data_IF_151018551266
#
_entry.id   IF_151018551266
#
_cell.length_a   1.000
_cell.length_b   1.000
_cell.length_c   1.000
_cell.angle_alpha   90.00
_cell.angle_beta   90.00
_cell.angle_gamma   90.00
#
_symmetry.space_group_name_H-M   'P 1'
#
loop_
_entity.id
_entity.type
_entity.pdbx_description
1 polymer ?
#
# COMPACT_ATOMS: atom_id res chain seq x y z
N UNK A 1 -11.52 3.46 -13.39
CA UNK A 1 -11.59 1.93 -12.73
C UNK A 1 -10.89 2.67 -11.44
N UNK A 2 -11.77 2.90 -10.71
CA UNK A 2 -11.78 3.24 -9.04
C UNK A 2 -11.44 1.99 -7.92
N UNK A 3 -10.43 2.20 -7.64
CA UNK A 3 -9.73 0.87 -6.94
C UNK A 3 -9.68 1.22 -5.46
N UNK A 4 -10.35 0.39 -4.47
CA UNK A 4 -10.13 0.50 -3.05
C UNK A 4 -9.08 0.39 -2.46
N UNK A 5 -8.68 1.54 -0.99
CA UNK A 5 -7.38 0.87 -0.49
C UNK A 5 -7.53 -0.35 0.00
N UNK A 6 -8.84 -1.00 0.15
CA UNK A 6 -8.88 -2.30 1.01
C UNK A 6 -8.54 -3.54 0.02
N UNK A 7 -8.99 -3.07 -1.17
CA UNK A 7 -8.57 -4.13 -2.21
C UNK A 7 -6.87 -4.24 -2.52
N UNK A 8 -6.11 -3.22 -2.72
CA UNK A 8 -4.65 -3.30 -2.66
C UNK A 8 -4.17 -3.96 -1.16
N UNK A 9 -4.76 -3.32 -0.27
CA UNK A 9 -4.12 -4.40 1.06
C UNK A 9 -4.39 -5.52 0.99
N UNK A 10 -5.12 -6.32 -0.03
CA UNK A 10 -5.56 -7.54 0.31
C UNK A 10 -4.67 -8.32 -0.55
N UNK A 11 -4.43 -7.99 -1.78
CA UNK A 11 -3.45 -7.90 -2.40
C UNK A 11 -1.81 -8.18 -2.32
N UNK A 12 -1.42 -7.40 -1.22
CA UNK A 12 0.05 -7.26 -0.71
C UNK A 12 -0.01 -8.16 0.45
N UNK A 13 -1.03 -8.83 0.88
CA UNK A 13 -1.11 -9.88 2.08
C UNK A 13 -0.64 -11.26 1.22
N UNK A 14 -1.44 -12.04 0.03
CA UNK A 14 -0.97 -12.55 -1.01
C UNK A 14 0.56 -12.50 -1.02
N UNK A 15 1.07 -11.28 -1.77
CA UNK A 15 2.14 -11.29 -2.03
C UNK A 15 3.40 -11.18 -0.72
N UNK A 16 3.13 -11.00 0.22
CA UNK A 16 3.82 -11.28 1.58
C UNK A 16 3.88 -13.05 1.52
N UNK A 17 2.74 -13.75 1.90
CA UNK A 17 2.79 -15.24 1.80
C UNK A 17 3.69 -15.91 0.40
N UNK A 18 3.48 -15.39 -0.87
CA UNK A 18 3.63 -15.96 -1.87
C UNK A 18 5.46 -15.59 -1.80
N UNK A 19 6.03 -14.62 -1.57
CA UNK A 19 7.28 -13.83 -1.26
C UNK A 19 8.05 -14.98 -0.02
N UNK A 20 7.43 -16.41 0.98
CA UNK A 20 7.80 -17.32 1.81
C UNK A 20 8.63 -16.13 3.09
N UNK A 21 8.40 -14.97 3.28
CA UNK A 21 8.66 -13.92 4.42
C UNK A 21 8.79 -14.91 5.86
N UNK A 22 9.38 -14.17 6.41
CA UNK A 22 9.45 -14.38 7.92
C UNK A 22 8.18 -14.45 8.75
N UNK A 23 7.46 -15.25 9.86
CA UNK A 23 6.29 -14.56 10.83
C UNK A 23 6.54 -12.98 11.19
N UNK A 24 7.41 -13.04 11.72
CA UNK A 24 8.13 -11.54 12.16
C UNK A 24 7.80 -10.27 11.20
N UNK A 25 8.00 -10.65 10.45
CA UNK A 25 8.13 -9.87 9.02
C UNK A 25 6.73 -9.35 8.54
N UNK A 26 5.91 -10.64 8.49
CA UNK A 26 4.52 -10.87 8.34
C UNK A 26 3.96 -9.68 9.11
N UNK A 27 4.23 -9.74 10.56
CA UNK A 27 2.99 -9.69 11.67
C UNK A 27 3.69 -8.16 11.41
N UNK A 28 5.05 -7.67 11.31
CA UNK A 28 5.58 -6.50 11.39
C UNK A 28 4.84 -5.69 10.21
N UNK A 29 4.63 -6.30 8.56
CA UNK A 29 3.94 -5.65 7.18
C UNK A 29 2.56 -5.07 7.94
N UNK A 30 2.04 -6.03 8.37
CA UNK A 30 0.04 -5.69 8.80
C UNK A 30 0.49 -5.20 9.65
N UNK A 31 1.01 -5.04 10.28
CA UNK A 31 0.43 -3.79 11.74
C UNK A 31 1.08 -2.57 10.60
N UNK A 32 1.71 -2.30 9.80
CA UNK A 32 1.85 -1.24 9.73
C UNK A 32 1.09 -0.71 8.59
N UNK A 33 0.40 -1.87 7.94
CA UNK A 33 -0.30 -1.69 6.67
C UNK A 33 -2.05 -1.37 7.33
N UNK A 34 -2.46 -2.08 8.87
CA UNK A 34 -3.68 -1.64 9.46
C UNK A 34 -3.90 -0.22 9.46
N UNK A 35 -2.53 0.26 10.54
CA UNK A 35 -2.17 1.56 10.73
C UNK A 35 -2.19 3.09 9.45
N UNK A 36 -1.77 2.52 8.30
CA UNK A 36 -1.60 3.21 7.15
C UNK A 36 -2.72 3.24 6.53
N UNK A 37 -3.47 2.04 6.77
CA UNK A 37 -5.10 2.19 6.12
C UNK A 37 -5.74 2.70 7.20
N UNK A 38 -6.25 3.01 8.30
CA UNK A 38 -6.29 3.73 9.01
C UNK A 38 -6.19 5.12 9.02
N UNK A 39 -5.06 5.54 8.76
CA UNK A 39 -4.73 7.03 8.41
C UNK A 39 -5.46 7.75 7.33
N UNK A 40 -5.30 6.47 5.82
CA UNK A 40 -6.39 7.12 4.87
C UNK A 40 -8.00 7.25 5.05
N UNK A 41 -7.94 6.03 5.56
CA UNK A 41 -9.56 5.79 5.80
C UNK A 41 -10.09 6.76 6.64
N UNK A 42 -9.81 7.23 8.22
CA UNK A 42 -10.80 7.79 8.83
C UNK A 42 -10.04 9.24 8.76
N UNK A 43 -8.84 9.77 8.45
CA UNK A 43 -8.33 10.88 8.94
C UNK A 43 -8.17 11.61 7.66
N UNK A 44 -8.77 11.21 6.26
CA UNK A 44 -8.32 11.95 5.53
C UNK A 44 -9.53 11.39 4.50
N UNK A 45 -10.53 10.68 4.89
CA UNK A 45 -11.47 10.16 4.28
C UNK A 45 -10.82 9.79 2.64
N UNK A 46 -9.94 9.04 2.25
CA UNK A 46 -9.79 9.07 1.27
C UNK A 46 -10.27 6.95 1.40
N UNK A 47 -10.73 6.94 0.24
CA UNK A 47 -11.36 5.82 -0.28
C UNK A 47 -10.26 4.94 -1.30
N UNK A 48 -10.14 5.67 -2.17
CA UNK A 48 -9.42 5.12 -3.15
C UNK A 48 -7.96 5.45 -3.58
N UNK A 49 -7.24 4.87 -4.01
CA UNK A 49 -5.39 4.91 -5.01
C UNK A 49 -5.58 5.91 -5.18
N UNK A 50 -6.37 6.35 -6.03
CA UNK A 50 -6.33 7.77 -7.11
C UNK A 50 -6.33 9.09 -6.39
N UNK A 51 -6.91 9.17 -4.88
CA UNK A 51 -6.93 10.24 -3.71
C UNK A 51 -5.57 10.52 -3.39
N UNK A 52 -4.83 9.35 -3.29
CA UNK A 52 -3.65 9.37 -2.57
C UNK A 52 -2.38 10.51 -2.92
N UNK A 53 -2.06 11.47 -2.56
CA UNK A 53 -1.42 12.21 -2.90
C UNK A 53 0.10 12.01 -1.99
N UNK A 54 1.38 12.45 -2.84
CA UNK A 54 2.28 12.61 -2.23
C UNK A 54 2.36 13.22 -0.57
N UNK A 55 1.74 14.40 -0.53
CA UNK A 55 1.73 14.92 0.83
C UNK A 55 0.51 14.04 1.83
N UNK A 56 -0.29 13.56 1.81
CA UNK A 56 -0.86 12.29 2.79
C UNK A 56 0.38 11.54 3.26
N UNK A 57 1.23 10.95 2.21
CA UNK A 57 2.74 10.00 2.84
C UNK A 57 3.20 11.26 3.78
N UNK A 58 3.93 11.73 3.13
CA UNK A 58 4.04 13.36 4.09
C UNK A 58 3.55 13.09 5.55
N UNK A 59 2.91 13.49 5.62
CA UNK A 59 1.97 13.98 6.66
C UNK A 59 1.63 12.70 7.85
N UNK A 60 1.51 11.45 7.07
CA UNK A 60 1.66 10.20 7.80
C UNK A 60 3.24 9.92 8.49
N UNK A 61 4.21 10.02 7.52
CA UNK A 61 5.55 9.76 8.57
C UNK A 61 5.82 11.29 9.68
N UNK A 62 5.48 12.02 9.26
CA UNK A 62 5.06 13.52 10.33
C UNK A 62 4.79 13.09 11.65
N UNK A 63 3.08 12.55 11.50
CA UNK A 63 2.29 12.37 12.62
C UNK A 63 3.16 11.00 13.36
N UNK A 64 3.75 10.21 12.81
CA UNK A 64 4.39 8.91 13.44
C UNK A 64 5.62 9.75 14.09
N UNK A 65 6.53 10.25 13.80
CA UNK A 65 7.37 11.02 14.38
C UNK A 65 6.81 11.87 15.68
N UNK A 66 6.06 12.98 15.48
CA UNK A 66 5.30 13.59 16.44
C UNK A 66 4.58 12.95 17.50
N UNK A 67 4.23 11.71 17.27
CA UNK A 67 3.44 10.59 18.08
C UNK A 67 4.88 9.82 18.90
N UNK A 68 6.15 10.35 19.01
CA UNK A 68 7.38 9.56 19.49
C UNK A 68 7.78 8.53 18.77
N UNK A 69 7.35 7.68 17.75
CA UNK A 69 8.15 6.58 17.03
C UNK A 69 9.56 6.98 17.08
N UNK A 70 10.71 6.19 17.20
CA UNK A 70 11.87 6.38 16.37
C UNK A 70 11.97 6.56 14.95
N UNK A 71 13.06 6.92 14.44
CA UNK A 71 13.16 7.18 13.13
C UNK A 71 13.46 5.98 12.83
N UNK A 72 14.09 4.77 13.66
CA UNK A 72 14.58 3.60 12.58
C UNK A 72 13.03 2.95 12.53
N UNK A 73 12.06 3.55 12.97
CA UNK A 73 10.87 2.51 12.89
C UNK A 73 10.42 3.47 11.97
N UNK A 74 10.22 4.44 11.77
CA UNK A 74 9.28 5.19 10.46
C UNK A 74 10.08 4.53 9.81
N UNK A 75 11.58 4.96 8.91
CA UNK A 75 11.94 4.18 7.76
C UNK A 75 11.92 3.17 7.27
N UNK A 76 11.56 1.98 8.83
CA UNK A 76 10.91 0.71 8.45
C UNK A 76 9.43 0.95 7.89
N UNK A 77 8.43 1.72 8.64
CA UNK A 77 6.92 2.25 8.12
C UNK A 77 7.06 2.38 6.60
N UNK A 78 7.69 3.74 5.96
CA UNK A 78 8.62 4.18 4.88
C UNK A 78 8.60 3.21 4.11
N UNK A 79 9.62 1.97 3.97
CA UNK A 79 10.22 0.60 3.14
C UNK A 79 8.45 -0.27 2.77
N UNK A 80 7.74 0.00 3.78
CA UNK A 80 6.43 -0.94 3.23
C UNK A 80 5.84 0.25 2.63
N UNK A 81 5.34 1.07 2.78
CA UNK A 81 4.59 1.98 1.90
C UNK A 81 5.70 2.02 0.62
N UNK A 82 6.80 2.28 0.47
CA UNK A 82 7.18 2.15 -0.79
C UNK A 82 6.96 1.15 -1.54
N UNK A 83 6.70 -0.04 -0.92
CA UNK A 83 6.84 -1.43 -1.33
C UNK A 83 5.24 -1.59 -2.05
N UNK A 84 3.75 -0.72 -1.40
CA UNK A 84 2.76 -0.93 -1.31
C UNK A 84 2.60 0.39 -2.46
N UNK A 85 3.34 1.30 -2.52
CA UNK A 85 3.78 2.46 -3.94
C UNK A 85 4.16 1.37 -5.37
N UNK A 86 4.61 0.23 -4.98
CA UNK A 86 5.51 -0.39 -6.18
C UNK A 86 4.53 -1.46 -6.80
N UNK A 87 3.71 -2.14 -5.39
CA UNK A 87 2.67 -2.87 -6.24
C UNK A 87 2.09 -2.54 -6.78
N UNK A 88 1.54 -1.13 -6.03
CA UNK A 88 0.31 -0.47 -6.97
C UNK A 88 0.59 0.12 -8.53
N UNK A 89 2.04 0.44 -8.65
CA UNK A 89 2.67 0.79 -10.25
C UNK A 89 2.58 -0.44 -10.70
N UNK A 90 3.36 -1.95 -10.20
CA UNK A 90 3.27 -2.99 -10.59
C UNK A 90 2.05 -3.61 -11.26
N UNK A 91 0.78 -3.67 -10.27
CA UNK A 91 -0.55 -4.38 -10.18
C UNK A 91 -1.32 -3.23 -11.83
N UNK A 92 -1.35 -2.45 -11.47
CA UNK A 92 -1.95 -1.44 -12.73
C UNK A 92 -1.41 -1.69 -13.73
N UNK A 93 0.16 -1.18 -13.86
CA UNK A 93 0.40 -0.82 -15.08
C UNK A 93 0.36 -2.94 -15.99
N UNK A 94 0.03 -3.53 -15.00
CA UNK A 94 -0.55 -4.97 -15.42
C UNK A 94 -1.39 -5.59 -15.81
N UNK A 95 -2.86 -4.54 -14.91
CA UNK A 95 -3.97 -4.77 -15.09
C UNK A 95 -4.36 -4.32 -16.42
N UNK A 96 -3.43 -2.94 -16.73
CA UNK A 96 -3.97 -2.07 -18.13
C UNK A 96 -3.02 -3.48 -19.42
N UNK A 97 -1.93 -4.02 -19.21
CA UNK A 97 -1.52 -4.54 -20.00
C UNK A 97 -2.52 -5.57 -20.26
N UNK A 98 -3.39 -6.75 -19.08
CA UNK A 98 -3.72 -7.60 -19.57
C UNK A 98 -5.46 -6.93 -19.66
N UNK A 99 -5.94 -5.96 -19.70
CA UNK A 99 -6.90 -5.43 -20.17
C UNK A 99 -6.77 -5.55 -22.03
N UNK A 100 -5.61 -4.69 -22.08
CA UNK A 100 -5.47 -4.59 -23.71
C UNK A 100 -5.07 -5.69 -24.55
N UNK A 101 -4.29 -6.76 -23.45
CA UNK A 101 -4.02 -8.29 -23.78
C UNK A 101 -5.90 -8.74 -24.05
N UNK A 102 -6.28 -8.44 -23.19
CA UNK A 102 -7.86 -9.45 -23.07
C UNK A 102 -8.77 -9.04 -24.26
N UNK A 103 -8.61 -7.52 -24.65
CA UNK A 103 -9.33 -7.09 -25.54
C UNK A 103 -8.81 -7.21 -27.06
N UNK A 104 -7.26 -8.01 -26.94
CA UNK A 104 -6.62 -7.92 -28.21
C UNK A 104 -6.60 -9.22 -28.59
N UNK A 105 -7.42 -10.54 -27.38
CA UNK A 105 -7.73 -11.86 -27.92
C UNK A 105 -9.03 -11.93 -28.34
N UNK A 106 -10.02 -10.90 -27.75
CA UNK A 106 -11.22 -10.94 -28.30
C UNK A 106 -11.31 -10.00 -29.42
N UNK A 107 -10.84 -9.74 -30.71
CA UNK A 107 -10.87 -8.92 -31.51
C UNK A 107 -10.46 -9.86 -32.52
#
# INVERSE_FOLDING_TARGET
MEISIQSVIQEMLFDNKARGLSKNTIIFREKTRKVFSVFFLYQNDILNISEIKPIHIKQYLVDRLECGYSETSVNAQLGIIRAFVCILCIVFNKEINMIDLANHINS
#
